data_IF_901547433340
#
_entry.id   IF_901547433340
#
_cell.length_a   1.000
_cell.length_b   1.000
_cell.length_c   1.000
_cell.angle_alpha   90.00
_cell.angle_beta   90.00
_cell.angle_gamma   90.00
#
_symmetry.space_group_name_H-M   'P 1'
#
loop_
_entity.id
_entity.type
_entity.pdbx_description
1 polymer ?
#
# COMPACT_ATOMS: atom_id res chain seq x y z
N UNK A 1 -0.24 -4.20 -35.04
CA UNK A 1 -1.21 -4.18 -34.11
C UNK A 1 -1.03 -4.13 -33.28
N UNK A 2 -0.76 -3.49 -32.30
CA UNK A 2 -0.38 -3.88 -30.97
C UNK A 2 -1.33 -4.95 -29.89
N UNK A 3 -1.09 -5.90 -29.17
CA UNK A 3 -1.26 -6.52 -28.88
C UNK A 3 -2.65 -6.64 -27.43
N UNK A 4 -2.46 -5.17 -27.22
CA UNK A 4 -3.11 -4.92 -25.69
C UNK A 4 -3.45 -3.35 -26.73
N UNK A 5 -5.44 -2.84 -26.13
CA UNK A 5 -6.16 -1.67 -26.40
C UNK A 5 -5.38 -0.87 -25.33
N UNK A 6 -5.04 0.20 -26.10
CA UNK A 6 -4.13 1.40 -25.17
C UNK A 6 -6.22 1.80 -24.81
N UNK A 7 -6.75 2.14 -23.22
CA UNK A 7 -7.42 2.87 -22.77
C UNK A 7 -7.62 4.34 -22.92
N UNK A 8 -8.78 4.39 -23.45
CA UNK A 8 -9.05 6.17 -23.69
C UNK A 8 -8.57 7.34 -22.78
N UNK A 9 -8.05 7.80 -22.42
CA UNK A 9 -7.13 8.59 -21.35
C UNK A 9 -8.38 9.43 -20.21
N UNK A 10 -9.80 9.72 -21.39
CA UNK A 10 -10.87 9.96 -20.53
C UNK A 10 -12.12 9.30 -20.05
N UNK A 11 -11.45 7.89 -19.87
CA UNK A 11 -12.03 6.76 -19.02
C UNK A 11 -11.01 5.99 -17.96
N UNK A 12 -9.92 7.23 -17.89
CA UNK A 12 -9.36 6.78 -16.60
C UNK A 12 -10.04 7.18 -15.51
N UNK A 13 -9.94 6.23 -14.04
CA UNK A 13 -10.67 6.98 -12.77
C UNK A 13 -9.77 8.65 -12.52
N UNK A 14 -10.25 9.60 -12.19
CA UNK A 14 -9.85 10.71 -11.75
C UNK A 14 -9.42 10.51 -10.30
N UNK A 15 -7.86 10.73 -10.38
CA UNK A 15 -7.36 10.90 -8.84
C UNK A 15 -7.36 12.16 -7.72
N UNK A 16 -8.17 12.04 -7.23
CA UNK A 16 -8.38 13.71 -6.51
C UNK A 16 -8.22 13.35 -5.08
N UNK A 17 -7.01 14.33 -4.64
CA UNK A 17 -6.53 14.30 -3.46
C UNK A 17 -6.87 14.86 -2.70
N UNK A 18 -8.13 15.49 -2.49
CA UNK A 18 -8.89 16.20 -1.09
C UNK A 18 -8.33 17.20 -0.68
N UNK A 19 -7.38 18.15 -1.53
CA UNK A 19 -6.88 19.46 -0.99
C UNK A 19 -7.47 20.09 -0.01
N UNK A 20 -6.89 20.85 1.06
CA UNK A 20 -7.19 21.49 2.09
C UNK A 20 -8.14 22.64 1.38
N UNK A 21 -8.98 23.20 1.43
CA UNK A 21 -9.72 24.41 1.42
C UNK A 21 -9.88 25.41 2.33
N UNK A 22 -9.09 25.21 3.79
CA UNK A 22 -8.84 26.16 4.72
C UNK A 22 -8.38 26.05 5.85
N UNK A 23 -8.29 26.91 6.72
CA UNK A 23 -7.91 25.87 8.10
C UNK A 23 -8.40 25.13 8.82
N UNK A 24 -7.87 24.00 9.18
CA UNK A 24 -8.84 22.80 10.38
C UNK A 24 -8.58 22.75 11.53
N UNK A 25 -8.56 24.16 11.99
CA UNK A 25 -8.48 24.26 13.76
C UNK A 25 -8.44 25.64 14.11
N UNK A 26 -9.40 25.37 15.40
CA UNK A 26 -9.96 26.83 16.20
C UNK A 26 -9.28 26.78 17.53
N UNK A 27 -8.79 27.95 17.55
CA UNK A 27 -7.76 28.40 18.47
C UNK A 27 -8.75 28.39 19.78
N UNK A 28 -8.43 28.41 21.40
CA UNK A 28 -9.14 29.04 22.29
C UNK A 28 -9.87 30.57 22.78
N UNK A 29 -8.73 31.08 21.66
CA UNK A 29 -8.95 32.50 21.19
C UNK A 29 -9.91 32.83 20.15
N UNK A 30 -10.57 31.81 19.60
CA UNK A 30 -11.36 31.90 18.41
C UNK A 30 -10.68 32.04 17.32
N UNK A 31 -9.58 31.97 16.94
CA UNK A 31 -8.39 32.34 15.70
C UNK A 31 -8.44 30.91 14.77
N UNK A 32 -8.63 31.01 13.59
CA UNK A 32 -8.11 29.79 13.07
C UNK A 32 -7.00 29.53 12.17
N UNK A 33 -6.48 28.57 12.21
CA UNK A 33 -5.25 28.00 11.68
C UNK A 33 -5.10 26.68 11.38
N UNK A 34 -4.42 26.65 9.99
CA UNK A 34 -3.99 25.45 9.23
C UNK A 34 -2.80 24.32 10.27
N UNK A 35 -3.24 23.43 10.32
CA UNK A 35 -2.50 22.39 10.99
C UNK A 35 -2.11 21.10 9.80
N UNK A 36 -0.74 21.66 9.24
CA UNK A 36 -0.31 20.84 8.32
C UNK A 36 0.05 18.97 9.04
N UNK A 37 0.12 19.02 9.90
CA UNK A 37 0.47 17.63 10.46
C UNK A 37 -1.07 16.84 11.30
N UNK A 38 -1.87 17.77 11.06
CA UNK A 38 -3.26 16.82 11.60
C UNK A 38 -3.56 15.44 11.10
N UNK A 39 -4.00 14.58 11.11
CA UNK A 39 -4.58 13.24 10.62
C UNK A 39 -5.57 12.71 10.73
N UNK A 40 -6.10 12.47 9.57
CA UNK A 40 -7.50 11.28 9.48
C UNK A 40 -7.53 10.45 10.35
N UNK A 41 -7.81 10.26 10.77
CA UNK A 41 -8.31 9.17 12.09
C UNK A 41 -8.46 7.79 11.89
N UNK A 42 -9.43 7.76 10.36
CA UNK A 42 -9.26 6.26 9.26
C UNK A 42 -7.92 5.67 8.70
N UNK A 43 -7.27 7.32 8.25
CA UNK A 43 -6.42 6.51 7.19
C UNK A 43 -4.76 7.18 7.48
N UNK A 44 -5.10 8.24 8.59
CA UNK A 44 -3.90 9.01 8.98
C UNK A 44 -3.15 9.53 7.93
N UNK A 45 -3.72 10.01 6.90
CA UNK A 45 -3.33 10.87 6.10
C UNK A 45 -3.40 12.14 6.68
N UNK A 46 -2.65 13.23 5.91
CA UNK A 46 -2.36 14.65 5.95
C UNK A 46 -2.94 15.32 5.27
N UNK A 47 -3.82 16.58 6.02
CA UNK A 47 -4.43 17.77 4.98
C UNK A 47 -3.18 17.86 3.72
N UNK A 48 -3.77 17.71 2.52
CA UNK A 48 -2.40 18.21 1.44
C UNK A 48 -2.60 19.93 0.85
N UNK A 49 -2.55 21.26 1.43
CA UNK A 49 -3.13 22.14 1.31
C UNK A 49 -1.76 22.33 -0.08
N UNK A 50 -1.98 22.37 -1.21
CA UNK A 50 -1.13 23.53 -2.65
C UNK A 50 -0.77 24.69 -2.11
N UNK A 51 0.87 25.32 -2.51
CA UNK A 51 1.40 26.41 -2.42
C UNK A 51 0.70 27.88 -2.88
N UNK A 52 0.70 28.60 -1.97
CA UNK A 52 0.18 29.61 -2.33
C UNK A 52 -1.30 29.95 -2.10
N UNK A 53 -1.65 29.32 -1.49
CA UNK A 53 -3.33 29.34 -0.88
C UNK A 53 -3.48 29.86 0.32
N UNK A 54 -4.10 31.55 0.65
CA UNK A 54 -4.35 32.19 1.70
C UNK A 54 -4.25 31.12 2.92
N UNK A 55 -3.61 31.27 4.10
CA UNK A 55 -4.95 30.80 5.40
C UNK A 55 -4.04 29.26 5.52
N UNK A 56 -3.13 28.78 4.54
CA UNK A 56 -2.33 27.85 4.60
C UNK A 56 -1.36 27.61 4.46
N UNK A 57 -0.85 28.49 4.72
CA UNK A 57 0.80 28.79 5.18
C UNK A 57 1.34 27.26 5.86
N UNK A 58 2.42 26.62 5.37
CA UNK A 58 2.96 26.19 6.32
C UNK A 58 4.07 25.42 6.08
N UNK A 59 5.11 24.98 6.42
CA UNK A 59 6.52 24.35 6.47
C UNK A 59 6.49 22.64 6.93
N UNK A 60 6.99 22.22 4.85
CA UNK A 60 7.03 20.96 4.90
C UNK A 60 8.65 20.77 4.76
N UNK A 61 9.09 19.95 5.42
CA UNK A 61 10.80 19.53 5.16
C UNK A 61 11.14 18.21 6.04
N UNK A 62 12.08 17.60 5.61
CA UNK A 62 13.23 15.95 6.26
C UNK A 62 13.20 16.15 7.93
N UNK A 63 13.45 17.36 8.46
CA UNK A 63 13.49 17.24 10.11
C UNK A 63 12.17 17.22 10.72
N UNK A 64 12.35 16.27 11.68
CA UNK A 64 10.79 15.94 12.66
C UNK A 64 10.17 16.98 12.59
N UNK A 65 9.06 16.70 12.81
CA UNK A 65 8.18 17.58 13.05
C UNK A 65 7.14 17.55 14.19
N UNK A 66 6.79 18.22 14.51
CA UNK A 66 5.70 18.42 15.82
C UNK A 66 4.49 18.22 15.21
N UNK A 67 3.81 17.15 16.02
CA UNK A 67 2.42 16.94 15.91
C UNK A 67 1.82 17.57 15.57
N UNK A 68 0.64 17.32 14.61
CA UNK A 68 -0.21 18.39 13.98
C UNK A 68 -0.31 19.71 13.49
N UNK A 69 1.20 20.36 14.24
CA UNK A 69 1.19 21.59 13.75
C UNK A 69 2.00 21.93 12.59
N UNK A 70 3.58 21.00 12.83
CA UNK A 70 4.16 21.43 11.91
C UNK A 70 5.64 22.26 12.07
N UNK A 71 5.71 22.45 13.46
CA UNK A 71 7.02 23.17 13.33
C UNK A 71 8.35 21.95 13.69
N UNK A 72 9.44 22.23 13.73
CA UNK A 72 10.62 21.74 13.89
C UNK A 72 10.45 21.07 15.35
N UNK A 73 10.68 20.24 15.84
CA UNK A 73 10.72 19.44 17.10
C UNK A 73 12.05 18.44 17.21
N UNK A 74 12.45 18.37 18.27
CA UNK A 74 13.45 17.80 18.96
C UNK A 74 13.28 16.72 20.02
N UNK A 75 11.75 16.93 20.49
CA UNK A 75 11.54 16.23 21.43
C UNK A 75 10.80 14.20 21.61
N UNK A 76 11.97 13.84 22.15
CA UNK A 76 11.65 12.49 22.40
C UNK A 76 10.46 11.51 21.98
N UNK A 77 9.28 12.22 22.58
CA UNK A 77 8.32 11.77 22.92
C UNK A 77 7.45 11.94 21.98
N UNK A 78 7.65 13.23 21.26
CA UNK A 78 7.00 13.47 19.69
C UNK A 78 7.54 12.43 18.65
N UNK A 79 8.69 12.66 18.25
CA UNK A 79 9.73 11.50 17.45
C UNK A 79 9.34 10.23 17.59
N UNK A 80 8.85 9.80 18.74
CA UNK A 80 8.20 8.08 19.15
C UNK A 80 6.80 8.43 17.90
N UNK A 81 5.89 9.10 18.95
CA UNK A 81 4.29 9.37 18.14
C UNK A 81 4.66 9.61 16.72
N UNK A 82 5.48 10.26 15.97
CA UNK A 82 5.63 10.89 14.53
C UNK A 82 6.10 9.39 13.94
N UNK A 83 6.87 8.52 14.55
CA UNK A 83 7.22 7.51 14.01
C UNK A 83 6.41 6.47 13.48
N UNK A 84 5.59 6.16 15.08
CA UNK A 84 4.49 5.43 14.81
C UNK A 84 3.53 5.69 13.83
N UNK A 85 2.69 6.48 14.16
CA UNK A 85 1.71 7.71 12.88
C UNK A 85 2.10 7.38 11.70
N UNK A 86 3.51 7.33 11.05
CA UNK A 86 4.02 7.59 9.81
C UNK A 86 4.24 5.78 9.48
N UNK A 87 4.48 5.08 10.72
CA UNK A 87 4.89 3.54 10.22
C UNK A 87 3.29 3.32 10.25
N UNK A 88 1.92 3.08 10.98
CA UNK A 88 0.89 2.89 11.06
C UNK A 88 0.28 3.39 10.00
N UNK A 89 0.07 4.27 9.45
CA UNK A 89 -0.51 5.01 8.08
C UNK A 89 -0.14 4.23 6.86
N UNK A 90 1.34 3.87 6.84
CA UNK A 90 1.56 2.85 5.80
C UNK A 90 1.60 1.27 6.10
N UNK A 91 1.26 0.84 6.99
CA UNK A 91 0.59 -0.32 7.56
C UNK A 91 -0.66 -0.12 7.01
N UNK A 92 -1.67 0.39 7.52
CA UNK A 92 -2.87 0.68 7.26
C UNK A 92 -3.49 0.74 5.31
N UNK A 93 -2.38 0.81 4.95
CA UNK A 93 -2.25 1.06 3.01
C UNK A 93 -2.92 -1.03 2.83
N UNK A 94 -2.73 -1.37 3.23
CA UNK A 94 -3.10 -3.15 3.17
C UNK A 94 -4.74 -3.18 3.22
N UNK A 95 -5.36 -2.43 4.15
CA UNK A 95 -6.59 -2.60 4.03
C UNK A 95 -7.60 -2.05 2.98
N UNK A 96 -6.42 -1.50 1.88
CA UNK A 96 -7.10 -1.24 0.93
C UNK A 96 -7.19 -1.49 -0.93
N UNK A 97 -6.04 -2.98 -0.21
CA UNK A 97 -6.11 -4.11 -1.07
C UNK A 97 -7.12 -4.61 -1.66
N UNK A 98 -7.52 -5.38 -2.78
CA UNK A 98 -8.07 -5.91 -2.86
C UNK A 98 -7.56 -8.02 -2.26
N UNK A 99 -8.88 -8.38 -2.57
CA UNK A 99 -8.46 -9.74 -1.98
C UNK A 99 -7.47 -10.52 -2.71
N UNK A 100 -6.52 -11.84 -2.28
CA UNK A 100 -5.55 -12.10 -3.08
C UNK A 100 -5.93 -12.99 -3.83
N UNK A 101 -6.48 -13.05 -5.13
CA UNK A 101 -6.61 -14.39 -6.17
C UNK A 101 -5.35 -15.37 -6.19
N UNK A 102 -5.77 -16.56 -6.17
CA UNK A 102 -5.08 -17.76 -6.13
C UNK A 102 -5.82 -18.35 -7.33
N UNK A 103 -5.03 -18.78 -8.22
CA UNK A 103 -5.09 -19.71 -9.67
C UNK A 103 -5.04 -21.23 -9.00
N UNK A 104 -5.82 -21.53 -8.86
CA UNK A 104 -6.42 -22.82 -8.04
C UNK A 104 -7.39 -23.44 -8.77
N UNK A 105 -7.88 -23.98 -9.78
CA UNK A 105 -8.93 -24.29 -10.60
C UNK A 105 -9.86 -25.61 -9.96
N UNK A 106 -9.29 -26.48 -9.01
CA UNK A 106 -9.60 -27.94 -8.70
C UNK A 106 -9.74 -27.43 -7.23
N UNK A 107 -8.71 -26.58 -6.38
CA UNK A 107 -9.16 -26.19 -4.83
C UNK A 107 -8.67 -27.07 -3.84
N UNK A 108 -7.89 -28.20 -4.75
CA UNK A 108 -7.50 -29.41 -3.97
C UNK A 108 -5.76 -29.30 -3.53
N UNK A 109 -5.03 -28.59 -4.23
CA UNK A 109 -3.62 -28.02 -4.83
C UNK A 109 -3.44 -28.39 -3.72
N UNK A 110 -1.80 -29.04 -3.61
CA UNK A 110 -0.79 -29.76 -2.19
C UNK A 110 -0.16 -28.48 -2.30
N UNK A 111 0.27 -27.95 -3.37
CA UNK A 111 1.49 -27.07 -3.47
C UNK A 111 1.36 -26.14 -3.83
N UNK A 112 1.74 -25.11 -3.39
CA UNK A 112 1.65 -23.41 -3.78
C UNK A 112 2.51 -22.86 -4.19
N UNK A 113 2.88 -22.37 -5.43
CA UNK A 113 3.88 -21.92 -6.20
C UNK A 113 3.43 -20.25 -6.02
N UNK A 114 4.51 -19.36 -5.09
CA UNK A 114 4.32 -17.92 -4.63
C UNK A 114 5.36 -17.44 -5.81
N UNK A 115 5.12 -16.16 -6.53
CA UNK A 115 5.86 -15.15 -7.47
C UNK A 115 5.44 -13.74 -6.96
N UNK A 116 6.87 -13.11 -7.86
CA UNK A 116 6.32 -11.73 -8.17
C UNK A 116 7.07 -11.06 -9.44
N UNK A 117 6.43 -9.83 -9.36
CA UNK A 117 7.22 -8.86 -10.70
C UNK A 117 6.89 -9.38 -12.06
N UNK A 118 8.19 -9.90 -12.66
CA UNK A 118 8.55 -10.27 -13.90
C UNK A 118 8.26 -11.93 -13.99
N UNK A 119 8.52 -13.01 -12.57
CA UNK A 119 8.73 -14.22 -12.73
C UNK A 119 7.32 -14.64 -13.52
N UNK A 120 5.93 -13.85 -13.23
CA UNK A 120 4.50 -14.13 -13.42
C UNK A 120 4.53 -15.16 -14.68
N UNK A 121 4.52 -14.68 -15.89
CA UNK A 121 5.05 -15.77 -17.22
C UNK A 121 5.68 -17.03 -17.25
N UNK A 122 6.82 -17.22 -16.49
CA UNK A 122 7.36 -18.44 -16.48
C UNK A 122 7.01 -19.10 -15.63
N UNK A 123 6.15 -18.58 -14.35
CA UNK A 123 6.06 -19.51 -13.03
C UNK A 123 4.23 -20.17 -13.59
N UNK A 124 3.54 -19.17 -14.09
CA UNK A 124 2.82 -19.99 -15.28
C UNK A 124 2.42 -20.68 -16.14
N UNK A 125 3.44 -20.53 -16.84
CA UNK A 125 4.13 -21.66 -17.76
C UNK A 125 4.37 -22.79 -16.96
N UNK A 126 5.27 -22.87 -16.09
CA UNK A 126 5.74 -23.99 -15.50
C UNK A 126 4.30 -24.88 -14.68
N UNK A 127 3.64 -24.17 -14.12
CA UNK A 127 2.48 -24.50 -13.31
C UNK A 127 1.55 -25.25 -13.97
N UNK A 128 1.80 -24.82 -15.38
CA UNK A 128 0.43 -25.09 -16.33
C UNK A 128 0.89 -26.36 -17.16
N UNK A 129 2.12 -26.48 -17.47
CA UNK A 129 2.97 -28.07 -17.37
C UNK A 129 3.18 -29.00 -16.77
N UNK A 130 3.33 -28.61 -14.88
CA UNK A 130 2.84 -29.64 -14.30
C UNK A 130 1.60 -30.15 -13.94
N UNK A 131 0.52 -29.06 -14.37
CA UNK A 131 -0.78 -29.64 -14.34
C UNK A 131 -1.13 -30.91 -15.06
N UNK A 132 -0.71 -30.11 -16.31
CA UNK A 132 -0.58 -31.23 -17.93
C UNK A 132 0.06 -32.76 -17.45
N UNK A 133 0.81 -32.72 -16.66
CA UNK A 133 1.46 -34.41 -16.13
C UNK A 133 0.74 -34.66 -14.37
N UNK A 134 -0.62 -33.88 -14.08
CA UNK A 134 -1.01 -34.48 -13.07
C UNK A 134 -0.74 -34.15 -11.68
N UNK A 135 0.42 -33.24 -11.70
CA UNK A 135 0.67 -32.12 -10.58
C UNK A 135 -0.57 -31.19 -9.91
N UNK A 136 -0.87 -31.89 -9.15
CA UNK A 136 -2.19 -30.81 -8.29
C UNK A 136 -1.45 -29.64 -7.13
N UNK A 137 -0.70 -28.19 -8.02
CA UNK A 137 -0.23 -27.43 -8.13
C UNK A 137 -0.96 -25.74 -8.29
N UNK A 138 -1.39 -24.91 -7.29
CA UNK A 138 -1.89 -23.65 -7.23
C UNK A 138 -0.60 -22.51 -7.50
N UNK A 139 -1.09 -21.63 -8.50
CA UNK A 139 -0.53 -20.18 -8.26
C UNK A 139 -0.83 -18.88 -7.90
N UNK A 140 0.39 -18.24 -7.18
CA UNK A 140 0.02 -16.65 -6.05
C UNK A 140 0.58 -16.07 -7.01
N UNK A 141 0.13 -14.92 -7.57
CA UNK A 141 1.60 -14.09 -7.89
C UNK A 141 1.13 -12.64 -7.28
N UNK A 142 2.09 -12.14 -5.95
CA UNK A 142 1.62 -11.27 -5.54
C UNK A 142 2.53 -9.50 -6.44
N UNK A 143 1.69 -9.03 -6.31
CA UNK A 143 1.38 -7.48 -6.83
C UNK A 143 2.06 -6.30 -5.46
N UNK A 144 1.13 -6.45 -4.11
CA UNK A 144 2.02 -5.55 -3.16
C UNK A 144 3.32 -6.44 -2.18
N UNK A 145 3.92 -5.58 -1.94
CA UNK A 145 5.14 -6.28 -1.26
C UNK A 145 5.36 -5.44 0.38
N UNK A 146 4.90 -4.43 0.39
CA UNK A 146 5.04 -3.26 1.39
C UNK A 146 4.01 -2.47 2.13
N UNK A 147 2.95 -2.94 2.72
CA UNK A 147 2.76 -4.18 3.43
C UNK A 147 2.32 -5.53 2.75
N UNK A 148 2.16 -6.24 2.95
CA UNK A 148 1.76 -7.60 2.43
C UNK A 148 0.33 -7.60 2.74
N UNK A 149 -0.13 -8.21 2.01
CA UNK A 149 -1.83 -8.27 1.89
C UNK A 149 -2.23 -9.01 3.83
N UNK A 150 -3.29 -9.02 3.94
CA UNK A 150 -3.40 -9.58 5.23
C UNK A 150 -3.78 -10.75 5.40
N UNK A 151 -4.98 -11.04 3.99
CA UNK A 151 -5.22 -12.76 3.52
C UNK A 151 -4.05 -13.41 3.71
N UNK A 152 -2.67 -13.05 3.11
CA UNK A 152 -1.44 -14.29 2.54
C UNK A 152 -1.22 -15.58 3.44
N UNK A 153 -1.50 -14.80 4.64
CA UNK A 153 -0.79 -16.15 5.43
C UNK A 153 -1.78 -17.14 5.79
N UNK A 154 -3.24 -16.68 5.57
CA UNK A 154 -4.44 -17.95 5.74
C UNK A 154 -4.11 -18.31 4.29
N UNK A 155 -3.83 -17.94 3.50
CA UNK A 155 -3.62 -18.57 1.90
C UNK A 155 -2.14 -19.82 2.27
N UNK A 156 -1.91 -19.02 2.55
CA UNK A 156 0.16 -19.78 2.85
C UNK A 156 -0.23 -21.15 3.63
N UNK A 157 -0.75 -20.91 4.73
CA UNK A 157 -1.43 -22.20 5.77
C UNK A 157 -2.44 -23.25 4.75
N UNK A 158 -2.82 -23.39 3.97
CA UNK A 158 -4.25 -23.64 3.39
C UNK A 158 -3.11 -24.94 2.55
N UNK A 159 -2.00 -25.28 2.27
CA UNK A 159 -1.18 -25.86 1.15
C UNK A 159 0.16 -26.30 1.79
N UNK A 160 0.13 -27.66 1.59
CA UNK A 160 0.88 -28.49 2.83
C UNK A 160 2.36 -28.17 2.00
N UNK A 161 2.32 -27.41 0.87
CA UNK A 161 4.33 -26.50 0.49
C UNK A 161 3.88 -25.69 -0.41
N UNK A 162 4.82 -24.57 0.33
CA UNK A 162 5.06 -23.77 -0.16
C UNK A 162 6.24 -23.53 -1.62
N UNK A 163 6.41 -23.03 -2.57
CA UNK A 163 7.52 -23.04 -3.23
C UNK A 163 7.43 -21.57 -3.75
N UNK A 164 8.71 -20.95 -3.54
CA UNK A 164 9.06 -19.83 -4.19
C UNK A 164 10.26 -19.27 -4.85
N UNK A 165 10.08 -19.64 -6.21
CA UNK A 165 10.65 -19.16 -7.37
C UNK A 165 10.73 -17.77 -7.76
N UNK A 166 12.29 -17.21 -6.97
CA UNK A 166 12.99 -15.84 -7.62
C UNK A 166 14.52 -15.91 -7.72
N UNK A 167 14.61 -14.74 -8.80
CA UNK A 167 16.01 -14.56 -9.48
C UNK A 167 16.75 -13.66 -8.10
N UNK A 168 16.90 -14.12 -7.09
CA UNK A 168 17.91 -13.54 -6.09
C UNK A 168 17.65 -14.38 -5.18
N UNK A 169 18.46 -14.00 -4.33
CA UNK A 169 18.84 -14.87 -2.92
C UNK A 169 18.03 -15.03 -1.69
N UNK A 170 16.38 -15.21 -2.23
CA UNK A 170 15.55 -15.73 -1.16
C UNK A 170 15.07 -14.32 -0.33
N UNK A 171 15.07 -13.29 -0.89
CA UNK A 171 14.25 -11.95 -0.06
C UNK A 171 12.86 -12.30 0.07
N UNK A 172 12.09 -12.60 -0.61
CA UNK A 172 10.67 -12.60 -0.81
C UNK A 172 10.28 -13.78 0.46
#
# INVERSE_FOLDING_TARGET
TEPWRIPDPDDLPIIDPNFADGPNYVGPDGGTTFRPYARDPATLARPWAPPGRAGLEHRIGGLEKANEFGHVSYDGANHEKMSELRAAKVAGVAASYPSLEVDDPTGDASLLVVGWGGTYGSLSAGVAVARGRGVRVAHLQLRYLNPLPHDLGNILNHYQRVLVPELNLGQL
#
